data_IF_794230333703
#
_entry.id   IF_794230333703
#
_cell.length_a   1.000
_cell.length_b   1.000
_cell.length_c   1.000
_cell.angle_alpha   90.00
_cell.angle_beta   90.00
_cell.angle_gamma   90.00
#
_symmetry.space_group_name_H-M   'P 1'
#
loop_
_entity.id
_entity.type
_entity.pdbx_description
1 polymer ?
#
# COMPACT_ATOMS: atom_id res chain seq x y z
N UNK A 1 0.48 -1.54 -9.59
CA UNK A 1 1.58 -1.08 -8.73
C UNK A 1 1.74 0.92 -9.17
N UNK A 2 2.03 1.82 -9.00
CA UNK A 2 1.77 3.43 -9.38
C UNK A 2 2.37 4.32 -8.31
N UNK A 3 3.80 3.40 -8.01
CA UNK A 3 5.07 4.26 -7.89
C UNK A 3 6.05 4.10 -9.29
N UNK A 4 6.62 5.32 -9.84
CA UNK A 4 7.72 5.25 -10.19
C UNK A 4 8.85 4.75 -9.72
N UNK A 5 8.62 3.04 -9.60
CA UNK A 5 10.04 2.62 -9.08
C UNK A 5 11.23 2.91 -9.87
N UNK A 6 11.41 2.98 -11.31
CA UNK A 6 12.40 2.90 -12.08
C UNK A 6 13.26 4.28 -11.45
N UNK A 7 12.38 5.60 -11.44
CA UNK A 7 13.05 6.87 -10.89
C UNK A 7 13.51 6.40 -9.60
N UNK A 8 12.75 6.05 -8.95
CA UNK A 8 13.38 5.84 -7.30
C UNK A 8 15.07 5.18 -7.14
N UNK A 9 14.77 4.21 -8.48
CA UNK A 9 15.92 2.83 -8.30
C UNK A 9 17.06 4.73 -9.13
N UNK A 10 16.96 4.93 -10.26
CA UNK A 10 17.83 6.04 -10.82
C UNK A 10 18.34 6.86 -9.83
N UNK A 11 17.33 7.55 -8.90
CA UNK A 11 18.12 8.29 -7.66
C UNK A 11 18.77 8.00 -7.18
N UNK A 12 18.68 6.71 -6.25
CA UNK A 12 19.25 5.56 -5.33
C UNK A 12 20.67 5.24 -6.10
N UNK A 13 20.73 4.64 -7.51
CA UNK A 13 21.82 4.67 -8.38
C UNK A 13 22.87 5.95 -8.74
N UNK A 14 22.26 6.79 -8.98
CA UNK A 14 23.02 8.22 -8.76
C UNK A 14 23.63 8.47 -7.54
N UNK A 15 23.07 8.44 -6.56
CA UNK A 15 23.30 8.80 -5.09
C UNK A 15 24.53 8.19 -4.63
N UNK A 16 24.52 6.80 -4.99
CA UNK A 16 25.83 5.85 -4.98
C UNK A 16 27.15 6.02 -5.63
N UNK A 17 26.60 6.76 -6.74
CA UNK A 17 28.15 7.46 -7.98
C UNK A 17 27.90 6.52 -9.23
N UNK A 18 27.17 5.29 -9.08
CA UNK A 18 26.86 4.17 -9.81
C UNK A 18 26.24 4.67 -10.83
N UNK A 19 26.88 4.37 -12.44
CA UNK A 19 26.51 4.51 -13.97
C UNK A 19 25.27 3.13 -13.84
N UNK A 20 24.95 3.05 -14.91
CA UNK A 20 23.92 2.25 -15.64
C UNK A 20 24.90 1.22 -16.20
N UNK A 21 26.15 1.47 -16.72
CA UNK A 21 26.72 0.47 -17.27
C UNK A 21 27.31 -0.70 -15.99
N UNK A 22 27.58 -0.48 -14.55
CA UNK A 22 28.98 -1.30 -13.47
C UNK A 22 27.44 -1.51 -13.07
N UNK A 23 26.17 -1.35 -13.05
CA UNK A 23 25.34 -1.95 -12.15
C UNK A 23 24.13 -2.84 -13.19
N UNK A 24 24.48 -2.73 -14.85
CA UNK A 24 24.23 -4.25 -15.71
C UNK A 24 24.80 -4.96 -15.74
N UNK A 25 25.85 -4.74 -15.92
CA UNK A 25 26.88 -6.06 -16.43
C UNK A 25 26.73 -6.82 -17.44
N UNK A 26 26.58 -8.17 -17.71
CA UNK A 26 26.15 -8.68 -18.78
C UNK A 26 25.10 -8.87 -19.11
N UNK A 27 24.12 -8.85 -17.57
CA UNK A 27 22.86 -9.48 -17.62
C UNK A 27 21.54 -8.95 -17.86
N UNK A 28 22.05 -7.01 -18.17
CA UNK A 28 20.62 -6.09 -18.58
C UNK A 28 21.53 -5.49 -19.46
N UNK A 29 21.34 -4.56 -20.66
CA UNK A 29 21.92 -3.62 -21.14
C UNK A 29 21.12 -2.53 -21.06
N UNK A 30 22.11 -1.47 -20.95
CA UNK A 30 22.10 -0.45 -20.53
C UNK A 30 20.85 0.58 -20.92
N UNK A 31 20.20 -0.12 -22.61
CA UNK A 31 18.93 0.52 -23.02
C UNK A 31 18.06 -0.16 -22.10
N UNK A 32 18.24 -1.32 -21.83
CA UNK A 32 17.05 -2.19 -20.75
C UNK A 32 16.63 -1.80 -19.52
N UNK A 33 18.09 -1.10 -18.68
CA UNK A 33 18.03 -0.11 -17.67
C UNK A 33 17.51 1.34 -17.68
N UNK A 34 17.52 1.77 -19.10
CA UNK A 34 17.19 3.21 -19.50
C UNK A 34 15.86 3.09 -19.13
N UNK A 35 15.49 2.07 -19.96
CA UNK A 35 13.68 2.16 -19.98
C UNK A 35 13.01 2.11 -18.50
N UNK A 36 13.83 0.97 -17.74
CA UNK A 36 13.37 0.64 -16.50
C UNK A 36 13.32 2.03 -15.93
N UNK A 37 14.30 2.97 -15.39
CA UNK A 37 14.74 3.96 -15.00
C UNK A 37 13.76 5.31 -15.53
N UNK A 38 13.69 4.98 -16.73
CA UNK A 38 12.11 6.46 -17.15
C UNK A 38 11.07 5.35 -16.88
N UNK A 39 10.29 4.81 -15.97
CA UNK A 39 9.16 4.38 -16.31
C UNK A 39 7.99 3.18 -17.24
N UNK A 40 9.37 3.16 -18.48
CA UNK A 40 8.60 2.83 -19.70
C UNK A 40 8.51 1.24 -19.72
N UNK A 41 9.12 0.57 -18.67
CA UNK A 41 8.99 -0.74 -18.76
C UNK A 41 9.33 -1.33 -17.16
N UNK A 42 8.16 -2.22 -17.28
CA UNK A 42 8.32 -3.31 -15.72
C UNK A 42 9.86 -3.93 -15.49
N UNK A 43 10.62 -3.88 -15.17
CA UNK A 43 11.54 -5.31 -15.06
C UNK A 43 10.65 -6.44 -14.33
N UNK A 44 11.07 -7.57 -14.73
CA UNK A 44 10.94 -9.03 -14.22
C UNK A 44 11.24 -8.87 -12.76
N UNK A 45 10.77 -10.21 -12.05
CA UNK A 45 11.33 -10.16 -10.46
C UNK A 45 12.89 -10.44 -10.37
N UNK A 46 13.22 -11.18 -11.54
CA UNK A 46 14.96 -11.57 -10.92
C UNK A 46 15.58 -10.06 -11.61
N UNK A 47 15.49 -9.15 -12.94
CA UNK A 47 16.21 -8.41 -12.68
C UNK A 47 16.28 -7.56 -12.27
N UNK A 48 15.03 -7.35 -11.26
CA UNK A 48 14.92 -6.56 -10.12
C UNK A 48 15.63 -6.57 -9.09
N UNK A 49 15.44 -8.01 -8.90
CA UNK A 49 16.59 -8.46 -7.74
C UNK A 49 18.36 -8.10 -8.18
N UNK A 50 19.05 -8.72 -9.16
CA UNK A 50 19.77 -8.14 -9.90
C UNK A 50 20.26 -7.01 -9.53
N UNK A 51 19.55 -5.61 -9.77
CA UNK A 51 19.31 -5.09 -9.66
C UNK A 51 19.63 -3.93 -8.67
N UNK A 52 18.50 -4.88 -7.52
CA UNK A 52 19.10 -4.10 -6.00
C UNK A 52 20.16 -4.21 -5.49
N UNK A 53 21.05 -5.64 -5.94
CA UNK A 53 22.18 -6.42 -5.29
C UNK A 53 22.88 -5.17 -6.23
N UNK A 54 23.07 -4.64 -6.71
CA UNK A 54 24.42 -4.27 -7.32
C UNK A 54 24.38 -2.86 -6.47
N UNK A 55 23.69 -2.38 -6.16
CA UNK A 55 23.27 -1.04 -4.90
C UNK A 55 23.34 -1.63 -3.73
N UNK A 56 23.69 -2.70 -3.37
CA UNK A 56 23.64 -3.33 -1.84
C UNK A 56 22.22 -2.87 -0.94
N UNK A 57 21.14 -3.19 -1.74
CA UNK A 57 19.77 -2.94 -1.55
C UNK A 57 19.17 -4.49 -1.28
N UNK A 58 18.00 -4.39 -0.69
CA UNK A 58 17.08 -5.43 -0.18
C UNK A 58 16.13 -5.10 -1.02
N UNK A 59 15.06 -5.83 -1.15
CA UNK A 59 13.52 -5.24 -1.74
C UNK A 59 13.08 -5.04 -0.45
N UNK A 60 13.05 -5.22 0.57
CA UNK A 60 12.00 -4.48 2.10
C UNK A 60 12.55 -3.01 1.93
N UNK A 61 13.92 -2.77 1.96
CA UNK A 61 14.46 -1.49 2.22
C UNK A 61 14.16 -0.79 0.95
N UNK A 62 14.42 -1.21 -0.40
CA UNK A 62 13.62 -0.31 -1.45
C UNK A 62 11.69 0.01 -1.32
N UNK A 63 11.24 -1.07 -1.36
CA UNK A 63 9.90 -0.90 -0.89
C UNK A 63 9.77 -0.09 0.16
N UNK A 64 10.35 -0.37 1.45
CA UNK A 64 10.41 1.19 2.29
C UNK A 64 10.98 2.13 1.99
N UNK A 65 11.68 2.79 1.29
CA UNK A 65 11.82 3.85 0.20
C UNK A 65 10.97 4.39 -0.49
N UNK A 66 10.14 3.39 -1.31
CA UNK A 66 9.32 3.48 -1.97
C UNK A 66 8.05 4.19 -1.31
N UNK A 67 8.27 4.24 -0.18
CA UNK A 67 6.70 4.27 0.65
C UNK A 67 6.89 5.65 1.12
N UNK A 68 7.90 6.01 1.61
CA UNK A 68 8.36 7.33 2.35
C UNK A 68 8.25 8.09 1.17
N UNK A 69 8.51 8.12 -0.67
CA UNK A 69 8.59 9.18 -1.18
C UNK A 69 7.14 9.31 -1.33
N UNK A 70 6.25 8.29 -1.68
CA UNK A 70 4.73 9.07 -1.37
C UNK A 70 4.04 7.73 -0.67
N UNK A 71 3.43 8.12 0.19
CA UNK A 71 2.50 7.07 0.92
C UNK A 71 1.10 7.06 0.18
N UNK A 72 0.64 5.85 -0.62
CA UNK A 72 -0.33 5.32 -1.22
C UNK A 72 -1.32 5.66 -0.54
N UNK A 73 -2.49 5.80 -0.86
CA UNK A 73 -4.25 6.20 0.10
C UNK A 73 -4.44 5.19 0.37
N UNK A 74 -3.74 3.44 0.01
CA UNK A 74 -4.09 2.57 0.74
C UNK A 74 -3.07 2.19 2.09
N UNK A 75 -1.96 2.97 1.65
CA UNK A 75 -0.69 3.32 3.09
C UNK A 75 -1.69 3.93 4.25
N UNK A 76 -2.02 5.25 3.56
CA UNK A 76 -2.74 6.03 4.69
C UNK A 76 -3.71 5.53 5.59
N UNK A 77 -4.57 4.53 4.62
CA UNK A 77 -5.79 3.99 5.17
C UNK A 77 -5.12 2.75 6.05
N UNK A 78 -4.05 2.46 6.62
CA UNK A 78 -3.98 1.71 7.36
C UNK A 78 -2.92 1.87 8.05
N UNK A 79 -2.26 3.04 7.99
CA UNK A 79 -1.32 3.84 9.02
C UNK A 79 -2.63 4.76 10.05
N UNK A 80 -3.89 4.94 9.36
CA UNK A 80 -4.98 5.55 10.07
C UNK A 80 -6.03 4.44 11.10
N UNK A 81 -6.04 3.25 10.36
CA UNK A 81 -5.98 2.05 11.38
C UNK A 81 -5.43 1.47 12.17
N UNK A 82 -4.30 1.62 12.08
CA UNK A 82 -3.25 1.04 12.74
C UNK A 82 -2.81 2.19 14.31
N UNK A 83 -3.68 3.65 14.05
CA UNK A 83 -2.91 4.57 14.45
C UNK A 83 -4.41 5.29 15.55
N UNK A 84 -5.57 4.29 15.20
CA UNK A 84 -6.89 4.31 15.42
C UNK A 84 -7.20 4.22 16.84
N UNK A 85 -6.68 3.41 17.61
CA UNK A 85 -6.40 3.22 19.51
C UNK A 85 -5.96 4.42 20.06
N UNK A 86 -5.80 5.51 19.76
CA UNK A 86 -6.04 6.78 20.58
C UNK A 86 -6.48 7.89 20.58
N UNK A 87 -6.85 8.20 18.98
CA UNK A 87 -7.52 9.42 18.90
C UNK A 87 -9.13 9.91 18.36
N UNK A 88 -10.00 8.73 17.98
CA UNK A 88 -11.44 8.78 17.60
C UNK A 88 -12.73 8.95 18.22
N UNK A 89 -12.79 10.40 18.25
CA UNK A 89 -13.90 10.91 18.90
C UNK A 89 -14.91 10.62 17.70
N UNK A 90 -16.30 10.42 18.04
CA UNK A 90 -17.35 9.88 16.93
C UNK A 90 -17.38 10.46 15.79
N UNK A 91 -16.94 11.54 15.42
CA UNK A 91 -17.03 11.94 13.98
C UNK A 91 -16.02 11.64 13.55
N UNK A 92 -14.41 11.34 13.63
CA UNK A 92 -13.72 10.68 12.99
C UNK A 92 -13.71 9.28 12.32
N UNK A 93 -14.85 8.68 13.07
CA UNK A 93 -15.17 7.10 12.47
C UNK A 93 -15.64 7.16 11.29
N UNK A 94 -16.78 8.20 11.20
CA UNK A 94 -17.34 8.34 9.73
C UNK A 94 -16.93 9.09 8.59
N UNK A 95 -15.50 9.74 8.60
CA UNK A 95 -14.65 10.05 7.67
C UNK A 95 -13.80 9.34 7.16
N UNK A 96 -13.39 8.44 8.27
CA UNK A 96 -12.56 7.25 8.03
C UNK A 96 -13.23 6.48 7.05
N UNK A 97 -14.57 5.92 7.59
CA UNK A 97 -15.48 5.23 7.10
C UNK A 97 -15.50 5.27 4.92
N UNK A 98 -15.96 6.50 5.37
CA UNK A 98 -15.71 7.10 4.18
C UNK A 98 -14.82 7.27 2.79
N UNK A 99 -13.31 6.93 3.59
CA UNK A 99 -12.04 7.24 3.22
C UNK A 99 -12.04 6.06 2.27
N UNK A 100 -12.27 4.49 3.47
CA UNK A 100 -12.23 3.32 2.88
C UNK A 100 -13.25 3.33 1.98
N UNK A 101 -14.67 3.70 1.64
CA UNK A 101 -15.85 3.54 0.76
C UNK A 101 -14.71 4.36 -0.27
N UNK A 102 -14.69 5.28 -0.80
CA UNK A 102 -14.08 5.80 -1.74
C UNK A 102 -12.60 5.06 -2.08
N UNK A 103 -11.62 4.84 -1.49
CA UNK A 103 -10.50 3.59 -2.30
C UNK A 103 -11.10 2.79 -2.82
N UNK A 104 -12.09 1.69 -2.11
CA UNK A 104 -13.25 0.43 -2.31
C UNK A 104 -14.02 0.87 -4.24
N UNK A 105 -14.36 2.06 -4.14
CA UNK A 105 -14.86 1.97 -5.52
C UNK A 105 -13.61 1.82 -6.57
N UNK A 106 -12.34 1.70 -6.87
CA UNK A 106 -11.43 2.33 -7.75
C UNK A 106 -10.97 0.59 -7.59
N UNK A 107 -10.59 -0.16 -5.94
CA UNK A 107 -9.25 -0.83 -5.73
C UNK A 107 -10.25 -1.90 -5.09
N UNK A 108 -9.76 -3.51 -5.38
CA UNK A 108 -10.45 -4.45 -4.63
C UNK A 108 -9.02 -4.81 -3.81
N UNK A 109 -9.28 -4.56 -2.66
CA UNK A 109 -8.26 -5.15 -1.30
C UNK A 109 -9.33 -5.53 -0.12
N UNK A 110 -9.22 -6.96 -0.07
CA UNK A 110 -9.60 -7.26 1.24
C UNK A 110 -9.75 -7.01 2.46
N UNK A 111 -8.23 -6.87 2.77
CA UNK A 111 -8.37 -6.04 4.22
C UNK A 111 -8.93 -4.74 4.48
N UNK A 112 -9.17 -3.94 3.63
CA UNK A 112 -9.67 -2.20 3.55
C UNK A 112 -11.16 -3.00 3.49
N UNK A 113 -11.15 -3.75 3.06
CA UNK A 113 -13.12 -4.04 3.19
C UNK A 113 -13.19 -4.67 4.32
N UNK A 114 -12.58 -5.15 4.92
CA UNK A 114 -12.59 -5.60 6.18
C UNK A 114 -12.14 -4.42 7.28
N UNK A 115 -11.64 -3.78 7.23
CA UNK A 115 -11.58 -2.09 7.93
C UNK A 115 -12.92 -1.77 7.97
N UNK A 116 -13.73 -1.50 6.39
CA UNK A 116 -14.70 -0.70 6.29
C UNK A 116 -15.49 -1.36 6.97
N UNK A 117 -16.02 -2.64 7.14
CA UNK A 117 -16.80 -3.53 7.78
C UNK A 117 -17.26 -3.20 9.03
N UNK A 118 -16.07 -3.36 9.42
CA UNK A 118 -15.56 -3.00 11.09
C UNK A 118 -15.66 -1.48 11.35
N UNK A 119 -15.36 -0.62 10.72
CA UNK A 119 -15.84 0.78 11.29
C UNK A 119 -17.72 0.60 10.76
N UNK A 120 -18.47 0.32 10.13
CA UNK A 120 -20.00 0.12 9.71
C UNK A 120 -20.66 -0.44 11.28
N UNK A 121 -20.09 -1.43 11.41
CA UNK A 121 -20.33 -2.17 12.89
C UNK A 121 -20.17 -0.58 13.81
N UNK A 122 -18.90 -0.60 14.34
CA UNK A 122 -18.26 0.29 14.95
C UNK A 122 -19.38 1.99 15.43
N UNK A 123 -19.48 2.39 14.14
CA UNK A 123 -20.00 3.74 13.81
C UNK A 123 -22.24 3.83 14.30
N UNK A 124 -22.63 2.28 14.01
CA UNK A 124 -23.29 1.89 14.09
C UNK A 124 -24.26 1.99 15.60
N UNK A 125 -23.48 0.70 16.70
CA UNK A 125 -23.23 0.76 17.85
C UNK A 125 -23.31 1.98 18.42
N UNK A 126 -22.20 2.81 18.47
CA UNK A 126 -21.99 4.01 18.80
C UNK A 126 -23.51 5.39 18.26
N UNK A 127 -24.34 4.82 17.28
CA UNK A 127 -25.21 6.32 17.46
C UNK A 127 -26.82 5.25 17.62
N UNK A 128 -26.62 3.68 17.63
CA UNK A 128 -27.92 3.07 18.27
C UNK A 128 -28.10 2.37 19.70
N UNK A 129 -26.64 1.94 20.03
CA UNK A 129 -26.45 1.33 21.22
C UNK A 129 -26.49 -0.16 20.54
N UNK A 130 -26.07 -1.44 21.03
CA UNK A 130 -26.09 -2.81 21.20
C UNK A 130 -27.39 -3.31 20.52
N UNK A 131 -28.75 -2.57 20.97
CA UNK A 131 -30.06 -3.48 20.97
C UNK A 131 -30.71 -3.27 19.83
N UNK A 132 -30.02 -2.82 18.60
CA UNK A 132 -30.72 -2.99 17.32
C UNK A 132 -29.33 -3.20 16.57
N UNK A 133 -28.83 -4.09 15.97
CA UNK A 133 -28.01 -4.32 14.62
C UNK A 133 -29.13 -4.28 13.55
N UNK A 134 -28.79 -3.89 12.70
CA UNK A 134 -28.83 -3.75 11.27
C UNK A 134 -29.12 -5.30 10.38
N UNK A 135 -29.81 -5.39 9.81
CA UNK A 135 -29.89 -7.16 9.26
C UNK A 135 -28.66 -7.30 8.42
N UNK A 136 -27.71 -5.75 7.73
CA UNK A 136 -26.64 -5.69 6.87
C UNK A 136 -25.12 -5.87 8.03
N UNK A 137 -25.74 -5.53 9.20
CA UNK A 137 -24.33 -5.88 10.51
C UNK A 137 -24.41 -6.75 11.18
N UNK A 138 -25.82 -8.10 11.26
CA UNK A 138 -25.18 -8.97 11.38
C UNK A 138 -25.02 -9.74 10.30
N UNK A 139 -25.37 -9.42 8.94
CA UNK A 139 -24.49 -10.53 7.71
C UNK A 139 -23.18 -10.09 7.53
N UNK A 140 -22.68 -8.70 8.00
CA UNK A 140 -21.38 -8.36 8.07
C UNK A 140 -20.39 -9.27 9.54
N UNK A 141 -21.16 -9.25 10.95
CA UNK A 141 -20.86 -9.78 11.99
C UNK A 141 -20.47 -11.42 11.52
N UNK A 142 -21.51 -12.08 10.92
CA UNK A 142 -21.44 -13.55 10.85
C UNK A 142 -20.13 -13.78 9.42
N UNK A 143 -19.91 -12.64 8.79
CA UNK A 143 -19.08 -12.75 7.78
C UNK A 143 -17.28 -12.87 8.35
N UNK A 144 -17.78 -12.02 9.22
CA UNK A 144 -16.00 -11.45 9.80
C UNK A 144 -15.76 -12.42 10.65
N UNK A 145 -16.31 -12.94 11.69
CA UNK A 145 -16.33 -13.51 13.01
C UNK A 145 -17.18 -15.25 12.29
N UNK A 146 -17.93 -15.81 11.60
CA UNK A 146 -17.64 -16.92 11.00
C UNK A 146 -16.64 -17.39 10.61
N UNK A 147 -15.20 -16.80 9.84
CA UNK A 147 -14.03 -17.02 9.09
C UNK A 147 -13.29 -18.05 10.18
N UNK A 148 -13.74 -19.20 10.89
CA UNK A 148 -13.42 -20.00 11.27
C UNK A 148 -12.77 -21.51 10.95
#
# INVERSE_FOLDING_TARGET
MRYDFGKVYKEIRESKGLTQEEVCGNVLSRTSLSKIESGKVTPKYENMEFLLRQINMSFEEFDYICHLYQPSQRTEIMQTYLNMNSIIGGSGLVDFFETCQNYLKTYHDLPIEEIRDMLEIVIHIHQHGTEQLSDQVKQTVQKTLGKN
#
